data_IF_650391123726
#
_entry.id   IF_650391123726
#
_cell.length_a   1.000
_cell.length_b   1.000
_cell.length_c   1.000
_cell.angle_alpha   90.00
_cell.angle_beta   90.00
_cell.angle_gamma   90.00
#
_symmetry.space_group_name_H-M   'P 1'
#
loop_
_entity.id
_entity.type
_entity.pdbx_description
1 polymer ?
#
# COMPACT_ATOMS: atom_id res chain seq x y z
N UNK A 1 -8.67 -11.10 22.78
CA UNK A 1 -9.35 -11.33 21.05
C UNK A 1 -9.00 -10.32 20.48
N UNK A 2 -8.46 -9.36 20.18
CA UNK A 2 -7.99 -8.16 19.63
C UNK A 2 -6.74 -7.90 18.09
N UNK A 3 -6.78 -8.47 17.23
CA UNK A 3 -5.94 -8.13 16.79
C UNK A 3 -6.28 -8.36 15.25
N UNK A 4 -7.37 -8.88 14.71
CA UNK A 4 -7.33 -8.94 13.70
C UNK A 4 -7.47 -8.36 12.29
N UNK A 5 -7.87 -7.12 12.35
CA UNK A 5 -8.20 -5.83 11.71
C UNK A 5 -6.97 -6.09 10.05
N UNK A 6 -6.25 -5.37 10.77
CA UNK A 6 -5.09 -5.20 10.18
C UNK A 6 -4.43 -6.17 9.15
N UNK A 7 -4.17 -7.56 10.04
CA UNK A 7 -3.47 -8.62 9.57
C UNK A 7 -4.03 -9.25 8.39
N UNK A 8 -5.30 -9.17 8.65
CA UNK A 8 -6.08 -9.79 7.44
C UNK A 8 -5.88 -9.18 6.14
N UNK A 9 -6.29 -7.55 6.48
CA UNK A 9 -6.50 -7.06 5.19
C UNK A 9 -4.98 -6.62 4.70
N UNK A 10 -3.96 -6.81 5.30
CA UNK A 10 -2.79 -6.88 4.91
C UNK A 10 -2.27 -8.07 4.18
N UNK A 11 -2.36 -9.19 4.84
CA UNK A 11 -2.16 -10.14 4.19
C UNK A 11 -3.38 -10.47 2.59
N UNK A 12 -4.36 -10.64 2.95
CA UNK A 12 -5.11 -10.34 1.32
C UNK A 12 -4.75 -9.01 0.40
N UNK A 13 -4.05 -8.23 0.90
CA UNK A 13 -3.90 -7.11 -0.33
C UNK A 13 -2.42 -7.52 -0.71
N UNK A 14 -1.64 -8.27 0.21
CA UNK A 14 -0.32 -8.58 0.19
C UNK A 14 -0.83 -9.96 -1.18
N UNK A 15 -1.24 -10.69 -0.89
CA UNK A 15 -1.87 -11.52 -2.07
C UNK A 15 -2.00 -11.13 -3.16
N UNK A 16 -2.96 -10.51 -3.22
CA UNK A 16 -3.77 -10.03 -4.02
C UNK A 16 -2.97 -9.08 -5.14
N UNK A 17 -1.67 -8.06 -4.79
CA UNK A 17 -0.77 -7.94 -5.54
C UNK A 17 0.23 -8.36 -5.68
N UNK A 18 0.34 -9.75 -5.40
CA UNK A 18 1.30 -10.49 -5.30
C UNK A 18 1.49 -11.72 -6.65
N UNK A 19 -0.17 -11.84 -6.10
CA UNK A 19 -0.48 -12.64 -8.07
C UNK A 19 -0.95 -12.01 -9.20
N UNK A 20 -1.32 -10.31 -8.87
CA UNK A 20 -1.43 -9.33 -10.14
C UNK A 20 0.12 -9.02 -10.81
N UNK A 21 1.28 -8.94 -9.83
CA UNK A 21 2.46 -8.62 -10.27
C UNK A 21 3.04 -7.42 -9.88
N UNK A 22 2.63 -6.47 -8.78
CA UNK A 22 3.21 -5.37 -8.96
C UNK A 22 3.08 -5.07 -7.36
N UNK A 23 3.90 -3.61 -6.51
CA UNK A 23 4.41 -2.99 -5.76
C UNK A 23 3.25 -2.77 -4.95
N UNK A 24 3.12 -2.13 -3.74
CA UNK A 24 2.23 -1.61 -3.02
C UNK A 24 2.79 -0.85 -2.17
N UNK A 25 1.76 0.44 -1.76
CA UNK A 25 2.38 0.98 -0.43
C UNK A 25 1.57 1.65 0.44
N UNK A 26 1.32 1.58 1.67
CA UNK A 26 0.13 1.89 2.39
C UNK A 26 0.25 3.32 2.44
N UNK A 27 -0.57 3.65 2.83
CA UNK A 27 -0.71 5.54 2.44
C UNK A 27 -1.78 5.95 3.15
N UNK A 28 -2.36 4.79 3.96
CA UNK A 28 -2.95 5.55 5.21
C UNK A 28 -3.74 4.52 6.20
N UNK A 29 -3.21 4.76 7.23
CA UNK A 29 -3.40 3.52 8.87
C UNK A 29 -3.94 3.94 9.92
N UNK A 30 -5.34 4.92 9.73
CA UNK A 30 -6.10 5.60 10.85
C UNK A 30 -6.03 4.43 12.13
N UNK A 31 -5.79 4.78 13.29
CA UNK A 31 -5.78 3.91 14.17
C UNK A 31 -7.30 4.63 15.21
N UNK A 32 -7.75 3.96 15.90
CA UNK A 32 -9.13 4.45 16.35
C UNK A 32 -8.54 5.37 17.90
N UNK A 33 -9.13 6.18 17.84
CA UNK A 33 -8.94 7.58 19.17
C UNK A 33 -8.98 6.59 20.36
N UNK A 34 -9.91 6.23 20.91
CA UNK A 34 -9.93 5.22 21.82
C UNK A 34 -9.24 4.08 22.21
N UNK A 35 -8.85 3.26 21.41
CA UNK A 35 -7.72 1.69 21.05
C UNK A 35 -7.10 1.72 19.52
N UNK A 36 -5.85 2.66 20.23
CA UNK A 36 -4.89 2.38 19.02
C UNK A 36 -4.46 1.15 18.60
N UNK A 37 -5.00 0.06 19.15
CA UNK A 37 -4.58 -1.65 19.09
C UNK A 37 -5.86 -1.90 17.27
N UNK A 38 -6.72 -1.10 17.54
CA UNK A 38 -7.50 -0.77 16.50
C UNK A 38 -7.21 -0.20 15.61
N UNK A 39 -6.92 -0.60 14.36
CA UNK A 39 -7.49 0.07 12.82
C UNK A 39 -8.66 0.14 12.28
N UNK A 40 -8.51 1.69 12.13
CA UNK A 40 -10.40 1.90 11.30
C UNK A 40 -10.60 2.12 9.97
N UNK A 41 -8.82 2.57 9.43
CA UNK A 41 -9.30 2.81 8.14
C UNK A 41 -7.94 2.66 7.35
N UNK A 42 -7.77 1.89 6.71
CA UNK A 42 -6.19 1.24 5.89
C UNK A 42 -6.38 1.28 4.42
N UNK A 43 -5.23 2.66 3.72
CA UNK A 43 -5.37 2.36 2.33
C UNK A 43 -4.46 2.06 1.77
N UNK A 44 -3.98 1.38 0.51
CA UNK A 44 -3.12 1.17 -0.30
C UNK A 44 -3.23 1.53 -1.49
N UNK A 45 -1.99 1.94 -2.02
CA UNK A 45 -1.67 2.68 -3.48
C UNK A 45 -0.67 1.81 -4.50
N UNK A 46 -0.69 1.91 -5.51
CA UNK A 46 0.62 1.22 -6.13
C UNK A 46 1.77 1.71 -5.96
N UNK A 47 3.16 0.74 -5.95
CA UNK A 47 4.25 1.30 -5.28
C UNK A 47 4.57 2.52 -6.54
N UNK A 48 4.47 2.51 -7.62
CA UNK A 48 4.76 3.56 -8.78
C UNK A 48 3.09 5.22 -8.72
N UNK A 49 2.48 5.07 -8.00
CA UNK A 49 1.74 6.02 -7.48
C UNK A 49 1.99 7.26 -6.87
N UNK A 50 1.54 8.14 -7.53
CA UNK A 50 2.05 9.84 -7.36
C UNK A 50 2.98 10.56 -8.55
N UNK A 51 2.90 11.67 -8.51
CA UNK A 51 4.18 12.23 -9.59
C UNK A 51 5.64 12.65 -8.88
N UNK A 52 6.91 12.17 -9.72
CA UNK A 52 7.96 13.15 -8.88
C UNK A 52 7.89 14.11 -8.59
N UNK A 53 7.93 15.54 -7.65
CA UNK A 53 8.05 16.53 -7.19
C UNK A 53 10.18 16.48 -7.25
N UNK A 54 10.45 17.34 -8.16
CA UNK A 54 12.05 17.49 -8.35
C UNK A 54 11.96 18.44 -7.06
N UNK A 55 12.94 18.16 -6.02
CA UNK A 55 13.51 18.54 -4.69
C UNK A 55 14.02 19.98 -5.02
N UNK A 56 13.11 20.80 -4.67
CA UNK A 56 13.93 21.85 -4.88
C UNK A 56 15.06 22.36 -4.41
N UNK A 57 16.32 22.59 -5.01
CA UNK A 57 17.53 23.47 -4.28
C UNK A 57 18.05 22.47 -2.91
N UNK A 58 19.02 21.84 -3.25
CA UNK A 58 20.12 20.92 -2.59
C UNK A 58 21.14 20.51 -3.31
N UNK A 59 22.44 20.99 -3.13
CA UNK A 59 24.14 21.04 -3.85
C UNK A 59 24.02 19.22 -4.58
N UNK A 60 24.65 19.80 -5.73
CA UNK A 60 24.68 19.24 -7.09
C UNK A 60 25.71 17.89 -6.54
N UNK A 61 26.33 18.09 -5.80
CA UNK A 61 27.65 17.32 -5.40
C UNK A 61 27.27 15.89 -4.86
N UNK A 62 26.25 16.08 -3.82
CA UNK A 62 25.66 14.80 -3.19
C UNK A 62 24.34 14.12 -3.79
N UNK A 63 24.07 14.32 -5.00
CA UNK A 63 22.98 13.81 -5.94
C UNK A 63 23.46 12.55 -6.24
N UNK A 64 23.20 11.17 -5.79
CA UNK A 64 23.12 10.08 -6.22
C UNK A 64 21.90 10.14 -7.53
N UNK A 65 22.04 10.44 -8.83
CA UNK A 65 20.71 10.46 -9.80
C UNK A 65 19.96 8.92 -9.85
N UNK A 66 18.92 9.34 -8.91
CA UNK A 66 17.81 8.25 -8.60
C UNK A 66 16.85 8.71 -9.51
N UNK A 67 16.42 8.16 -10.81
CA UNK A 67 15.47 8.30 -11.26
C UNK A 67 14.05 8.06 -10.66
N UNK A 68 13.44 8.93 -10.57
CA UNK A 68 12.01 8.16 -9.60
C UNK A 68 11.07 7.29 -10.63
N UNK A 69 11.07 6.08 -10.42
CA UNK A 69 9.72 5.03 -11.20
C UNK A 69 8.61 5.70 -10.71
N UNK A 70 8.27 6.39 -10.45
CA UNK A 70 6.64 7.36 -10.39
C UNK A 70 5.38 7.44 -11.76
N UNK A 71 4.86 6.83 -11.92
CA UNK A 71 4.32 6.69 -12.96
C UNK A 71 2.93 7.67 -13.26
N UNK A 72 2.70 7.96 -11.77
CA UNK A 72 1.26 8.56 -11.76
C UNK A 72 0.21 7.37 -11.57
N UNK A 73 0.02 6.04 -11.05
CA UNK A 73 -0.35 4.80 -11.51
C UNK A 73 -1.40 5.43 -10.50
N UNK A 74 -2.84 4.79 -10.89
CA UNK A 74 -3.89 5.33 -10.22
C UNK A 74 -4.00 4.18 -9.35
N UNK A 75 -3.90 3.33 -9.29
CA UNK A 75 -4.03 2.15 -8.72
C UNK A 75 -4.53 2.48 -7.25
N UNK A 76 -5.66 1.99 -6.37
CA UNK A 76 -5.68 2.09 -5.20
C UNK A 76 -6.82 1.02 -4.60
N UNK A 77 -6.98 1.09 -3.31
CA UNK A 77 -8.16 0.81 -2.45
C UNK A 77 -7.80 1.16 -1.42
N UNK A 78 -9.62 0.94 -0.46
CA UNK A 78 -9.58 2.01 0.54
C UNK A 78 -10.58 1.20 1.29
N UNK A 79 -9.94 0.32 2.54
CA UNK A 79 -10.54 -0.12 3.81
C UNK A 79 -11.63 0.40 4.78
N UNK A 80 -12.32 0.35 5.50
CA UNK A 80 -12.91 0.86 6.84
C UNK A 80 -13.56 -0.11 7.66
N UNK A 81 -13.33 -0.18 8.97
CA UNK A 81 -14.30 -0.83 9.78
C UNK A 81 -15.24 0.57 10.71
N UNK A 82 -16.45 0.46 10.42
CA UNK A 82 -17.19 0.96 10.79
C UNK A 82 -17.36 0.79 12.70
N UNK A 83 -17.65 1.75 13.02
CA UNK A 83 -17.52 1.99 14.81
C UNK A 83 -18.25 1.31 15.33
N UNK A 84 -19.78 0.97 14.29
CA UNK A 84 -20.99 0.27 15.08
C UNK A 84 -21.07 -1.09 14.47
N UNK A 85 -19.67 -1.04 13.75
CA UNK A 85 -19.98 -2.98 12.49
C UNK A 85 -18.70 -3.69 13.25
N UNK A 86 -18.63 -5.12 13.38
CA UNK A 86 -17.49 -5.99 13.06
C UNK A 86 -17.19 -6.43 11.74
N UNK A 87 -17.37 -5.87 10.66
CA UNK A 87 -17.38 -6.36 8.92
C UNK A 87 -16.66 -5.22 9.13
N UNK A 88 -15.40 -5.49 8.18
CA UNK A 88 -14.50 -4.47 7.53
C UNK A 88 -15.04 -4.78 6.19
N UNK A 89 -15.13 -3.38 5.99
CA UNK A 89 -15.78 -2.51 4.14
C UNK A 89 -14.63 -2.04 3.35
N UNK A 90 -14.56 -2.89 2.14
CA UNK A 90 -13.72 -2.33 0.91
C UNK A 90 -14.85 -1.03 0.39
N UNK A 91 -13.94 -0.24 0.84
CA UNK A 91 -15.12 1.11 0.24
C UNK A 91 -14.82 1.89 -1.22
N UNK A 92 -13.54 1.58 -1.56
CA UNK A 92 -12.65 2.07 -2.85
C UNK A 92 -12.11 0.45 -3.22
N UNK A 93 -12.22 0.39 -4.90
CA UNK A 93 -11.35 -0.02 -5.09
C UNK A 93 -10.92 0.67 -6.96
N UNK A 94 -9.93 1.08 -6.94
CA UNK A 94 -9.67 1.73 -8.42
C UNK A 94 -8.36 0.48 -9.17
N UNK A 95 -9.04 -0.44 -9.68
CA UNK A 95 -8.28 -1.30 -10.36
C UNK A 95 -7.79 -0.71 -11.80
N UNK A 96 -7.06 0.11 -11.81
CA UNK A 96 -6.37 0.72 -12.98
C UNK A 96 -4.62 1.11 -12.85
N UNK A 97 -4.51 0.25 -13.88
CA UNK A 97 -2.63 0.24 -13.83
C UNK A 97 -2.40 1.12 -15.02
N UNK A 98 -1.70 2.31 -15.02
CA UNK A 98 -0.66 2.33 -16.35
C UNK A 98 0.49 2.04 -16.70
N UNK A 99 0.74 0.69 -16.24
CA UNK A 99 2.06 0.40 -16.37
C UNK A 99 2.19 -1.46 -16.05
N UNK A 100 3.00 -1.56 -17.07
CA UNK A 100 2.85 -3.58 -17.13
C UNK A 100 2.97 -3.91 -15.79
N UNK A 101 2.22 -5.03 -15.88
CA UNK A 101 2.08 -5.80 -13.74
C UNK A 101 2.81 -7.23 -14.34
N UNK A 102 4.10 -7.33 -13.68
CA UNK A 102 4.53 -8.55 -14.22
C UNK A 102 4.67 -9.59 -12.86
N UNK A 103 4.10 -10.22 -12.81
CA UNK A 103 3.81 -11.12 -11.41
C UNK A 103 5.47 -12.11 -11.44
N UNK A 104 6.06 -12.11 -12.51
CA UNK A 104 7.39 -13.00 -12.12
C UNK A 104 8.67 -11.86 -11.73
N UNK A 105 8.62 -10.51 -12.03
CA UNK A 105 9.16 -9.87 -11.11
C UNK A 105 9.17 -9.78 -9.36
N UNK A 106 8.14 -9.48 -8.96
CA UNK A 106 7.33 -9.31 -7.67
C UNK A 106 7.65 -11.13 -6.98
N UNK A 107 8.15 -12.38 -7.73
CA UNK A 107 8.13 -13.42 -7.34
C UNK A 107 9.33 -13.51 -6.30
N UNK A 108 10.44 -13.05 -6.71
CA UNK A 108 11.84 -13.06 -5.65
C UNK A 108 11.26 -12.41 -4.24
N UNK A 109 10.20 -11.87 -4.19
CA UNK A 109 9.51 -10.92 -2.48
C UNK A 109 8.88 -11.87 -1.97
N UNK A 110 8.92 -13.04 -2.85
CA UNK A 110 7.94 -14.16 -1.85
C UNK A 110 8.74 -14.65 -0.58
N UNK A 111 9.72 -13.96 -0.10
CA UNK A 111 10.41 -14.65 0.75
C UNK A 111 10.33 -13.22 2.12
N UNK A 112 9.50 -12.52 2.26
CA UNK A 112 9.57 -11.77 3.39
C UNK A 112 8.96 -12.90 4.53
N UNK A 113 9.80 -12.37 5.95
CA UNK A 113 9.71 -13.12 6.76
C UNK A 113 8.60 -12.76 7.82
N UNK A 114 8.30 -14.37 8.60
CA UNK A 114 7.25 -14.14 9.34
C UNK A 114 7.14 -13.02 10.39
N UNK A 115 6.71 -12.18 10.77
CA UNK A 115 6.70 -11.00 11.86
C UNK A 115 6.29 -11.60 12.78
N UNK A 116 7.27 -12.21 13.86
CA UNK A 116 6.24 -12.40 15.44
C UNK A 116 6.17 -11.20 16.00
#
# INVERSE_FOLDING_TARGET
MQYRLSLQIDRFIHEYCLERGFGYQVYRNDKDLNDHTITRRKSFRCSLSGNYEARKKIDQNEHRVRDSNKTGCEWHCNFKLPKTEQQIRCTTLVDVHNHELNPTEIAHLRGWPEIT
#
